data_IF_576032965353
#
_entry.id   IF_576032965353
#
_cell.length_a   1.000
_cell.length_b   1.000
_cell.length_c   1.000
_cell.angle_alpha   90.00
_cell.angle_beta   90.00
_cell.angle_gamma   90.00
#
_symmetry.space_group_name_H-M   'P 1'
#
loop_
_entity.id
_entity.type
_entity.pdbx_description
1 polymer ?
#
# COMPACT_ATOMS: atom_id res chain seq x y z
N UNK A 1 24.35 15.84 -17.95
CA UNK A 1 24.11 14.72 -17.60
C UNK A 1 22.85 13.90 -16.44
N UNK A 2 21.82 14.83 -17.06
CA UNK A 2 20.44 14.99 -16.46
C UNK A 2 19.80 13.20 -16.03
N UNK A 3 19.96 13.10 -15.06
CA UNK A 3 19.08 12.22 -14.43
C UNK A 3 17.70 12.20 -14.12
N UNK A 4 16.95 12.25 -15.56
CA UNK A 4 14.99 12.68 -15.33
C UNK A 4 14.95 11.75 -14.30
N UNK A 5 14.85 12.62 -12.92
CA UNK A 5 13.92 11.96 -11.44
C UNK A 5 12.91 11.63 -11.96
N UNK A 6 12.67 10.48 -12.84
CA UNK A 6 11.27 10.16 -13.25
C UNK A 6 11.19 9.19 -12.00
N UNK A 7 9.84 8.91 -11.63
CA UNK A 7 9.39 7.80 -10.57
C UNK A 7 9.49 6.16 -11.21
N UNK A 8 9.73 5.69 -10.29
CA UNK A 8 9.90 4.32 -11.34
C UNK A 8 8.09 3.67 -10.80
N UNK A 9 7.52 3.67 -11.75
CA UNK A 9 6.08 3.56 -11.42
C UNK A 9 5.71 1.89 -11.74
N UNK A 10 6.65 1.22 -12.02
CA UNK A 10 6.96 -0.27 -11.91
C UNK A 10 7.37 -0.83 -10.46
N UNK A 11 8.17 -0.86 -10.07
CA UNK A 11 8.76 -0.51 -8.74
C UNK A 11 7.69 0.06 -7.93
N UNK A 12 6.94 1.12 -8.17
CA UNK A 12 5.94 1.56 -6.64
C UNK A 12 4.77 0.39 -6.54
N UNK A 13 4.36 0.04 -7.98
CA UNK A 13 3.38 -1.29 -7.94
C UNK A 13 3.62 -2.22 -7.71
N UNK A 14 5.08 -3.20 -7.58
CA UNK A 14 5.51 -3.83 -7.25
C UNK A 14 5.39 -3.72 -5.68
N UNK A 15 5.70 -2.50 -5.42
CA UNK A 15 5.92 -2.61 -3.82
C UNK A 15 4.45 -2.72 -3.47
N UNK A 16 3.39 -1.83 -3.73
CA UNK A 16 2.00 -2.12 -3.69
C UNK A 16 1.42 -2.98 -3.44
N UNK A 17 1.99 -4.20 -4.49
CA UNK A 17 1.33 -5.56 -4.17
C UNK A 17 2.31 -6.79 -2.99
N UNK A 18 3.35 -5.66 -2.83
CA UNK A 18 4.28 -6.43 -1.50
C UNK A 18 3.57 -6.26 -0.35
N UNK A 19 2.87 -5.15 -0.13
CA UNK A 19 2.75 -4.51 1.12
C UNK A 19 0.76 -5.33 1.17
N UNK A 20 0.31 -5.36 -0.22
CA UNK A 20 -0.80 -6.04 0.22
C UNK A 20 -0.64 -7.46 0.15
N UNK A 21 0.30 -8.26 -0.34
CA UNK A 21 0.55 -9.49 0.42
C UNK A 21 1.09 -9.77 1.93
N UNK A 22 1.65 -8.80 2.27
CA UNK A 22 1.72 -8.50 3.92
C UNK A 22 0.81 -8.46 4.29
N UNK A 23 0.07 -7.50 3.83
CA UNK A 23 -1.00 -7.45 4.78
C UNK A 23 -2.15 -8.42 5.34
N UNK A 24 -2.03 -9.40 4.27
CA UNK A 24 -2.79 -10.50 4.00
C UNK A 24 -2.14 -11.36 5.01
N UNK A 25 -1.12 -11.89 4.84
CA UNK A 25 -0.29 -12.64 6.13
C UNK A 25 -0.60 -12.47 7.26
N UNK A 26 -0.78 -10.86 7.50
CA UNK A 26 -0.76 -10.48 8.92
C UNK A 26 -2.34 -11.24 9.60
N UNK A 27 -3.60 -10.68 8.27
CA UNK A 27 -4.47 -11.16 8.78
C UNK A 27 -4.81 -12.96 8.63
N UNK A 28 -4.02 -13.24 8.51
CA UNK A 28 -4.01 -14.95 8.30
C UNK A 28 -3.18 -15.52 9.58
N UNK A 29 -2.85 -14.44 10.52
CA UNK A 29 -1.87 -14.67 12.08
C UNK A 29 -3.25 -15.25 12.94
N UNK A 30 -3.10 -16.78 13.30
CA UNK A 30 -4.36 -16.92 14.06
C UNK A 30 -3.57 -17.28 15.64
N UNK A 31 -4.07 -16.41 16.58
CA UNK A 31 -3.70 -16.63 17.87
C UNK A 31 -3.53 -18.10 18.04
N UNK A 32 -2.75 -18.98 18.26
CA UNK A 32 -2.94 -20.39 19.41
C UNK A 32 -3.90 -20.02 20.58
N UNK A 33 -5.07 -21.29 20.29
CA UNK A 33 -6.17 -21.07 20.88
C UNK A 33 -5.47 -21.86 21.88
N UNK A 34 -6.15 -22.18 23.93
CA UNK A 34 -6.38 -23.16 24.26
C UNK A 34 -4.74 -23.43 24.78
N UNK A 35 -4.52 -22.96 25.81
CA UNK A 35 -3.20 -22.64 26.90
C UNK A 35 -3.25 -22.91 28.10
N UNK A 36 -4.68 -23.08 28.58
CA UNK A 36 -5.04 -23.35 29.92
C UNK A 36 -6.43 -23.75 30.76
N UNK A 37 -5.79 -24.05 31.93
CA UNK A 37 -7.32 -24.41 32.48
C UNK A 37 -8.37 -22.97 32.50
N UNK A 38 -9.39 -22.92 32.32
CA UNK A 38 -10.37 -21.89 31.85
C UNK A 38 -11.05 -21.26 33.12
N UNK A 39 -10.22 -21.87 34.34
CA UNK A 39 -10.21 -21.00 35.81
C UNK A 39 -9.29 -19.92 35.99
N UNK A 40 -7.49 -20.33 35.22
CA UNK A 40 -6.46 -19.25 35.78
C UNK A 40 -6.60 -17.92 35.52
N UNK A 41 -7.08 -16.74 36.44
CA UNK A 41 -7.22 -15.43 35.41
C UNK A 41 -5.82 -15.35 34.58
N UNK A 42 -4.19 -15.66 34.94
CA UNK A 42 -3.12 -15.88 33.58
C UNK A 42 -3.59 -16.25 32.41
N UNK A 43 -4.73 -17.30 32.25
CA UNK A 43 -5.40 -17.88 31.24
C UNK A 43 -6.05 -16.68 30.29
N UNK A 44 -6.93 -16.01 31.27
CA UNK A 44 -8.44 -14.69 30.94
C UNK A 44 -6.98 -13.99 30.22
N UNK A 45 -5.90 -13.59 31.28
CA UNK A 45 -4.95 -12.19 30.51
C UNK A 45 -4.58 -12.71 29.36
N UNK A 46 -4.25 -14.16 29.08
CA UNK A 46 -3.41 -13.99 27.71
C UNK A 46 -4.24 -14.34 26.78
N UNK A 47 -5.68 -14.73 26.94
CA UNK A 47 -6.43 -15.05 26.21
C UNK A 47 -7.45 -13.25 25.51
N UNK A 48 -7.24 -12.39 26.36
CA UNK A 48 -7.27 -11.37 26.22
C UNK A 48 -6.30 -10.20 25.38
N UNK A 49 -4.89 -10.60 25.90
CA UNK A 49 -4.07 -10.03 24.87
C UNK A 49 -3.91 -10.53 23.38
N UNK A 50 -4.07 -11.83 23.35
CA UNK A 50 -4.56 -12.77 22.11
C UNK A 50 -5.41 -11.55 21.21
N UNK A 51 -6.60 -11.64 21.68
CA UNK A 51 -7.67 -10.84 20.81
C UNK A 51 -7.42 -9.33 20.51
N UNK A 52 -6.59 -9.01 22.22
CA UNK A 52 -6.35 -6.99 21.06
C UNK A 52 -4.83 -7.30 20.18
N UNK A 53 -3.91 -8.21 20.56
CA UNK A 53 -3.45 -8.47 19.24
C UNK A 53 -3.47 -8.66 18.00
N UNK A 54 -4.87 -9.74 17.58
CA UNK A 54 -5.80 -9.92 16.64
C UNK A 54 -5.67 -8.94 15.97
N UNK A 55 -6.80 -7.67 17.02
CA UNK A 55 -7.56 -6.53 16.95
C UNK A 55 -6.37 -5.23 15.73
N UNK A 56 -5.59 -5.35 16.60
CA UNK A 56 -4.16 -4.62 15.87
C UNK A 56 -3.56 -5.37 14.66
N UNK A 57 -3.38 -6.52 14.61
CA UNK A 57 -2.75 -7.07 13.45
C UNK A 57 -4.11 -6.29 12.17
N UNK A 58 -5.32 -6.53 12.49
CA UNK A 58 -6.45 -6.09 11.23
C UNK A 58 -6.23 -5.04 11.04
N UNK A 59 -6.56 -3.96 11.73
CA UNK A 59 -6.58 -3.06 11.54
C UNK A 59 -5.11 -2.16 11.40
N UNK A 60 -3.58 -2.63 11.21
CA UNK A 60 -2.51 -2.39 10.60
C UNK A 60 -2.65 -2.73 9.34
N UNK A 61 -3.43 -4.07 8.66
CA UNK A 61 -3.33 -4.81 7.52
C UNK A 61 -4.52 -3.78 6.83
N UNK A 62 -5.02 -3.32 7.74
CA UNK A 62 -6.43 -2.23 6.67
C UNK A 62 -5.68 -1.16 6.38
N UNK A 63 -4.75 -0.38 7.44
CA UNK A 63 -4.34 0.43 6.93
C UNK A 63 -3.26 0.54 5.54
N UNK A 64 -2.50 -0.31 5.88
CA UNK A 64 -1.44 -1.15 5.08
C UNK A 64 -1.70 -0.73 3.60
N UNK A 65 -3.01 -1.58 3.23
CA UNK A 65 -3.85 -1.72 2.40
C UNK A 65 -4.53 -0.49 1.67
N UNK A 66 -5.08 0.55 2.50
CA UNK A 66 -4.69 1.34 2.41
C UNK A 66 -3.99 2.40 1.44
N UNK A 67 -3.18 2.24 2.49
CA UNK A 67 -1.96 3.18 2.05
C UNK A 67 -1.46 2.38 0.71
N UNK A 68 -1.27 1.09 0.19
CA UNK A 68 -1.20 0.92 -1.38
C UNK A 68 -2.32 1.03 -2.04
N UNK A 69 -3.54 1.42 -2.08
CA UNK A 69 -3.95 1.84 -3.12
C UNK A 69 -3.92 3.28 -2.99
N UNK A 70 -3.52 4.25 -2.47
CA UNK A 70 -3.21 5.65 -2.52
C UNK A 70 -2.05 5.37 -3.50
N UNK A 71 -1.21 4.72 -3.21
CA UNK A 71 0.49 4.70 -3.77
C UNK A 71 -0.14 4.27 -5.40
N UNK A 72 -0.97 3.73 -5.84
CA UNK A 72 -1.55 2.94 -6.91
C UNK A 72 -2.14 4.38 -7.65
N UNK A 73 -2.73 4.93 -7.15
CA UNK A 73 -3.58 6.49 -7.39
C UNK A 73 -2.56 7.23 -7.33
N UNK A 74 -1.76 7.41 -6.98
CA UNK A 74 -0.69 8.62 -7.33
C UNK A 74 0.02 8.21 -8.23
N UNK A 75 0.37 6.80 -8.40
CA UNK A 75 1.06 6.88 -9.55
C UNK A 75 0.67 6.78 -11.06
N UNK A 76 -0.76 6.64 -11.06
CA UNK A 76 -1.82 6.31 -12.50
C UNK A 76 -2.10 7.65 -12.66
N UNK A 77 -2.52 8.92 -11.66
CA UNK A 77 -2.08 10.39 -11.85
C UNK A 77 -0.22 11.26 -12.42
N UNK A 78 0.35 10.33 -11.49
CA UNK A 78 1.54 10.56 -12.05
C UNK A 78 1.53 10.46 -13.46
N UNK A 79 1.72 9.62 -14.22
CA UNK A 79 1.24 8.88 -15.69
C UNK A 79 0.68 9.92 -16.69
N UNK A 80 -0.59 10.01 -15.82
CA UNK A 80 -1.78 10.99 -16.37
C UNK A 80 -1.34 12.41 -16.59
N UNK A 81 -0.74 13.08 -15.27
CA UNK A 81 0.27 14.64 -15.47
C UNK A 81 1.84 14.44 -16.84
N UNK A 82 2.51 13.21 -16.94
CA UNK A 82 3.31 13.12 -17.56
C UNK A 82 2.91 12.94 -19.29
N UNK A 83 1.97 12.29 -19.13
CA UNK A 83 1.56 12.31 -20.91
C UNK A 83 0.80 13.53 -21.37
N UNK A 84 0.16 14.23 -20.55
CA UNK A 84 -0.37 15.76 -20.66
C UNK A 84 0.51 16.97 -20.81
N UNK A 85 1.32 16.74 -20.10
CA UNK A 85 2.65 17.55 -19.93
C UNK A 85 3.55 17.41 -21.51
N UNK A 86 3.49 16.39 -21.83
CA UNK A 86 4.19 15.90 -22.99
C UNK A 86 3.39 16.90 -24.41
N UNK A 87 1.91 16.47 -24.09
CA UNK A 87 1.11 16.36 -25.63
C UNK A 87 1.62 18.63 -25.60
N UNK A 88 1.36 18.94 -24.61
CA UNK A 88 1.40 20.19 -24.38
C UNK A 88 2.86 20.91 -24.86
N UNK A 89 3.93 20.41 -24.36
CA UNK A 89 5.44 20.36 -24.87
C UNK A 89 5.54 20.34 -26.18
N UNK A 90 5.28 19.60 -27.37
CA UNK A 90 4.46 19.41 -28.43
C UNK A 90 3.97 20.36 -28.56
N UNK A 91 3.00 20.72 -28.65
CA UNK A 91 2.22 21.65 -29.32
C UNK A 91 2.71 22.61 -29.10
N UNK A 92 3.74 23.07 -28.05
CA UNK A 92 4.77 24.51 -27.96
C UNK A 92 5.71 24.39 -28.74
N UNK A 93 6.03 22.95 -29.23
CA UNK A 93 7.46 22.89 -30.49
C UNK A 93 6.84 22.59 -31.74
N UNK A 94 5.82 22.59 -31.71
CA UNK A 94 4.99 22.38 -33.26
C UNK A 94 4.77 23.65 -33.58
N UNK A 95 5.26 24.92 -34.27
CA UNK A 95 4.93 26.15 -34.88
C UNK A 95 3.82 26.07 -35.43
N UNK A 96 2.59 26.58 -35.28
CA UNK A 96 1.92 26.40 -36.47
C UNK A 96 2.39 27.70 -37.54
N UNK A 97 2.58 26.83 -38.77
CA UNK A 97 2.95 27.90 -39.61
C UNK A 97 1.98 27.96 -40.75
N UNK A 98 1.52 29.45 -40.07
CA UNK A 98 0.40 30.18 -40.89
C UNK A 98 0.65 30.40 -41.78
N UNK A 99 0.63 29.54 -42.87
CA UNK A 99 0.36 29.91 -44.66
C UNK A 99 -1.10 31.08 -44.85
#
# INVERSE_FOLDING_TARGET
MQQNLRVDSGGLQTMATRWDAAAGELNATAAPTGLGLSGQASAVAVDGAHADVTAFSAALAARVIARAAHVVEADTRYVANETDSANMLAAVASPVVRA
#
